data_IF_816012594930
#
_entry.id   IF_816012594930
#
_cell.length_a   1.000
_cell.length_b   1.000
_cell.length_c   1.000
_cell.angle_alpha   90.00
_cell.angle_beta   90.00
_cell.angle_gamma   90.00
#
_symmetry.space_group_name_H-M   'P 1'
#
loop_
_entity.id
_entity.type
_entity.pdbx_description
1 polymer ?
#
# COMPACT_ATOMS: atom_id res chain seq x y z
N UNK A 1 25.06 26.20 -19.23
CA UNK A 1 26.42 25.92 -19.15
C UNK A 1 26.90 24.40 -18.25
N UNK A 2 28.42 23.63 -19.40
CA UNK A 2 28.59 22.71 -18.91
C UNK A 2 29.40 22.30 -17.29
N UNK A 3 29.08 21.48 -16.28
CA UNK A 3 29.95 21.13 -15.52
C UNK A 3 31.20 20.43 -16.08
N UNK A 4 32.24 21.00 -15.33
CA UNK A 4 33.78 20.04 -15.50
C UNK A 4 34.06 19.17 -14.29
N UNK A 5 34.10 17.81 -14.54
CA UNK A 5 34.62 16.83 -13.43
C UNK A 5 35.65 16.13 -14.05
N UNK A 6 36.31 15.02 -13.47
CA UNK A 6 37.41 14.25 -13.94
C UNK A 6 37.44 12.88 -13.97
N UNK A 7 37.84 12.07 -14.83
CA UNK A 7 37.49 10.53 -15.00
C UNK A 7 38.55 9.83 -13.69
N UNK A 8 38.98 8.88 -14.01
CA UNK A 8 39.56 7.51 -12.84
C UNK A 8 40.99 8.01 -13.23
N UNK A 9 41.39 8.36 -14.40
CA UNK A 9 42.75 8.66 -14.64
C UNK A 9 43.53 10.77 -14.16
N UNK A 10 42.44 11.32 -13.73
CA UNK A 10 42.45 12.70 -13.32
C UNK A 10 42.22 13.73 -14.58
N UNK A 11 41.76 13.46 -16.10
CA UNK A 11 41.91 14.10 -16.87
C UNK A 11 39.86 15.01 -16.85
N UNK A 12 40.54 16.02 -17.48
CA UNK A 12 38.82 16.88 -17.37
C UNK A 12 38.19 16.43 -18.62
N UNK A 13 36.67 15.67 -17.75
CA UNK A 13 35.68 15.62 -18.78
C UNK A 13 34.12 16.75 -18.81
N UNK A 14 33.79 16.74 -19.31
CA UNK A 14 32.56 17.52 -19.88
C UNK A 14 31.73 16.86 -18.81
N UNK A 15 31.04 16.80 -17.62
CA UNK A 15 29.71 16.48 -17.09
C UNK A 15 28.03 17.08 -18.34
N UNK A 16 27.42 15.74 -19.05
CA UNK A 16 26.48 15.83 -20.28
C UNK A 16 25.74 16.89 -19.07
N UNK A 17 24.98 18.00 -19.88
CA UNK A 17 24.12 19.23 -19.56
C UNK A 17 22.77 18.00 -19.16
N UNK A 18 21.72 18.10 -18.49
CA UNK A 18 20.67 17.76 -17.35
C UNK A 18 19.72 18.52 -17.86
N UNK A 19 18.49 17.48 -17.99
CA UNK A 19 17.20 18.27 -18.34
C UNK A 19 16.31 19.42 -17.42
N UNK A 20 15.74 20.13 -17.28
CA UNK A 20 15.31 20.66 -16.10
C UNK A 20 14.49 19.34 -15.19
N UNK A 21 14.60 19.69 -13.74
CA UNK A 21 14.14 18.75 -12.45
C UNK A 21 15.21 18.22 -12.31
N UNK A 22 16.04 17.36 -13.40
CA UNK A 22 17.45 16.64 -12.72
C UNK A 22 18.21 17.32 -12.07
N UNK A 23 18.59 16.38 -10.97
CA UNK A 23 19.73 16.54 -9.83
C UNK A 23 20.98 16.13 -10.15
N UNK A 24 22.07 16.22 -9.83
CA UNK A 24 23.67 15.93 -10.16
C UNK A 24 23.81 14.88 -9.21
N UNK A 25 24.00 13.96 -9.86
CA UNK A 25 24.31 12.44 -9.02
C UNK A 25 26.08 11.83 -8.96
N UNK A 26 26.01 11.57 -8.02
CA UNK A 26 27.47 10.53 -7.88
C UNK A 26 27.05 9.28 -8.29
N UNK A 27 27.95 9.29 -9.30
CA UNK A 27 28.29 7.98 -10.20
C UNK A 27 29.48 6.80 -9.55
N UNK A 28 29.54 7.17 -7.96
CA UNK A 28 30.52 6.35 -7.63
C UNK A 28 32.26 6.94 -7.58
N UNK A 29 33.14 6.06 -7.13
CA UNK A 29 34.23 6.39 -6.73
C UNK A 29 34.70 6.34 -8.30
N UNK A 30 35.29 7.12 -8.74
CA UNK A 30 36.05 7.14 -10.00
C UNK A 30 35.39 7.32 -11.45
N UNK A 31 34.03 7.40 -11.13
CA UNK A 31 33.01 8.12 -12.64
C UNK A 31 32.97 9.52 -12.20
N UNK A 32 32.73 10.36 -12.96
CA UNK A 32 32.27 11.41 -13.15
C UNK A 32 30.40 11.29 -13.28
N UNK A 33 30.31 12.91 -11.93
CA UNK A 33 28.98 12.69 -11.63
C UNK A 33 28.04 12.68 -12.79
N UNK A 34 27.09 12.28 -13.12
CA UNK A 34 25.52 12.54 -14.00
C UNK A 34 24.56 13.31 -13.83
N UNK A 35 23.85 14.01 -14.43
CA UNK A 35 22.17 14.19 -13.65
C UNK A 35 21.29 13.08 -14.29
N UNK A 36 20.67 13.18 -13.01
CA UNK A 36 19.97 12.44 -12.85
C UNK A 36 17.79 12.50 -12.48
N UNK A 37 16.90 11.86 -12.43
CA UNK A 37 15.88 12.48 -12.01
C UNK A 37 15.84 12.48 -10.56
N UNK A 38 15.32 13.59 -9.88
CA UNK A 38 15.23 13.33 -8.67
C UNK A 38 14.90 12.35 -7.70
N UNK A 39 15.27 11.92 -6.79
CA UNK A 39 14.31 10.79 -6.15
C UNK A 39 13.30 11.07 -5.44
N UNK A 40 12.11 10.04 -5.58
CA UNK A 40 10.68 10.90 -5.16
C UNK A 40 10.02 9.25 -5.27
N UNK A 41 8.87 9.40 -4.80
CA UNK A 41 7.74 8.10 -4.77
C UNK A 41 7.79 7.52 -6.00
N UNK A 42 8.17 6.44 -6.25
CA UNK A 42 8.43 5.54 -7.14
C UNK A 42 7.10 4.44 -7.20
N UNK A 43 6.45 4.47 -6.43
CA UNK A 43 4.98 3.45 -6.50
C UNK A 43 4.39 3.88 -5.51
N UNK A 44 2.78 4.29 -6.28
CA UNK A 44 2.24 4.60 -4.99
C UNK A 44 1.01 3.92 -6.00
N UNK A 45 -0.60 3.64 -5.24
CA UNK A 45 -1.26 2.30 -5.61
C UNK A 45 -2.42 2.22 -4.69
N UNK A 46 -4.13 2.31 -5.09
CA UNK A 46 -4.58 1.93 -4.79
C UNK A 46 -6.03 0.95 -4.68
N UNK A 47 -6.27 0.30 -4.10
CA UNK A 47 -7.39 -0.91 -4.12
C UNK A 47 -8.44 -0.45 -3.30
N UNK A 48 -10.00 -0.79 -3.85
CA UNK A 48 -10.92 -0.54 -2.74
C UNK A 48 -11.89 -1.86 -3.06
N UNK A 49 -12.96 -1.85 -2.14
CA UNK A 49 -14.11 -3.38 -2.04
C UNK A 49 -14.89 -2.36 -3.02
N UNK A 50 -14.74 -2.84 -4.27
CA UNK A 50 -15.80 -2.55 -5.33
C UNK A 50 -17.72 -3.07 -5.02
N UNK A 51 -17.79 -3.33 -3.84
CA UNK A 51 -19.46 -3.79 -3.70
C UNK A 51 -19.43 -3.87 -2.11
N UNK A 52 -20.35 -3.45 -1.83
CA UNK A 52 -20.44 -3.47 -0.18
C UNK A 52 -20.67 -5.23 0.06
N UNK A 53 -20.55 -5.94 1.27
CA UNK A 53 -20.67 -7.35 1.73
C UNK A 53 -21.43 -7.74 3.19
N UNK A 54 -21.71 -8.14 3.63
CA UNK A 54 -22.23 -8.51 4.97
C UNK A 54 -21.53 -9.65 5.49
N UNK A 55 -20.76 -9.24 6.64
CA UNK A 55 -19.90 -9.66 7.29
C UNK A 55 -20.52 -10.63 8.53
N UNK A 56 -20.36 -11.64 9.18
CA UNK A 56 -20.72 -12.63 10.14
C UNK A 56 -19.77 -11.98 11.24
N UNK A 57 -20.76 -11.58 12.39
CA UNK A 57 -19.55 -11.63 13.86
C UNK A 57 -18.51 -12.69 14.03
N UNK A 58 -17.46 -12.65 14.52
CA UNK A 58 -16.79 -13.58 15.01
C UNK A 58 -15.33 -13.37 14.69
N UNK A 59 -14.77 -14.76 13.84
CA UNK A 59 -12.91 -14.88 14.07
C UNK A 59 -12.68 -14.07 13.39
N UNK A 60 -11.16 -13.29 12.87
CA UNK A 60 -10.44 -12.86 11.98
C UNK A 60 -10.91 -13.69 10.30
N UNK A 61 -11.60 -12.65 9.18
CA UNK A 61 -11.78 -13.48 8.23
C UNK A 61 -11.12 -12.52 6.90
N UNK A 62 -9.95 -12.98 6.27
CA UNK A 62 -9.87 -12.44 5.36
C UNK A 62 -10.46 -11.88 3.77
N UNK A 63 -10.34 -11.04 3.60
CA UNK A 63 -11.04 -10.41 2.62
C UNK A 63 -10.57 -10.64 1.09
N UNK A 64 -10.63 -11.82 0.45
CA UNK A 64 -10.60 -12.57 -0.86
C UNK A 64 -11.21 -12.10 -1.89
N UNK A 65 -12.41 -11.48 -1.90
CA UNK A 65 -13.16 -10.99 -2.99
C UNK A 65 -13.26 -9.75 -3.56
N UNK A 66 -14.10 -8.76 -4.36
CA UNK A 66 -14.24 -7.31 -4.40
C UNK A 66 -13.08 -6.51 -4.17
N UNK A 67 -12.05 -6.67 -4.62
CA UNK A 67 -11.17 -6.08 -4.73
C UNK A 67 -11.10 -5.61 -6.29
N UNK A 68 -10.96 -4.25 -6.21
CA UNK A 68 -11.06 -3.09 -7.54
C UNK A 68 -9.75 -2.36 -7.60
N UNK A 69 -8.89 -2.16 -8.32
CA UNK A 69 -8.19 -0.85 -8.38
C UNK A 69 -9.07 0.30 -8.26
N UNK A 70 -8.24 1.32 -7.99
CA UNK A 70 -9.01 2.58 -7.69
C UNK A 70 -9.31 2.90 -9.03
N UNK A 71 -10.22 3.27 -10.48
CA UNK A 71 -10.07 3.95 -11.76
C UNK A 71 -11.06 5.72 -11.63
N UNK A 72 -11.64 5.81 -10.66
CA UNK A 72 -12.30 6.71 -10.91
C UNK A 72 -11.90 7.93 -10.04
N UNK A 73 -12.60 9.52 -10.82
CA UNK A 73 -12.37 10.34 -9.95
C UNK A 73 -10.97 11.23 -10.16
N UNK A 74 -10.25 11.20 -11.30
CA UNK A 74 -8.59 11.22 -11.52
C UNK A 74 -7.63 10.37 -10.97
N UNK A 75 -7.94 9.16 -10.35
CA UNK A 75 -7.20 8.62 -9.65
C UNK A 75 -5.61 7.83 -10.37
N UNK A 76 -4.77 8.14 -10.29
CA UNK A 76 -3.35 7.83 -10.75
C UNK A 76 -3.16 6.80 -10.39
N UNK A 77 -2.53 6.25 -10.68
CA UNK A 77 -0.92 4.84 -10.38
C UNK A 77 0.42 5.30 -10.55
N UNK A 78 1.34 5.77 -9.69
CA UNK A 78 2.67 5.93 -9.84
C UNK A 78 3.66 4.84 -10.27
N UNK A 79 4.53 4.56 -11.20
CA UNK A 79 5.22 3.62 -11.43
C UNK A 79 4.59 2.40 -11.35
N UNK A 80 5.07 1.32 -11.20
CA UNK A 80 4.75 -0.12 -11.65
C UNK A 80 3.61 -0.67 -10.33
N UNK A 81 1.77 -0.76 -11.09
CA UNK A 81 1.31 -0.97 -10.00
C UNK A 81 1.06 -2.59 -8.84
N UNK A 82 0.91 -2.65 -7.98
CA UNK A 82 0.19 -4.08 -7.14
C UNK A 82 -0.23 -4.71 -7.91
N UNK A 83 0.11 -5.87 -7.71
CA UNK A 83 -1.34 -7.35 -8.49
C UNK A 83 -1.84 -7.62 -7.21
N UNK A 84 -3.32 -8.39 -7.37
CA UNK A 84 -3.84 -9.33 -6.39
C UNK A 84 -4.66 -10.29 -7.42
N UNK A 85 -4.44 -11.57 -6.54
CA UNK A 85 -5.39 -12.27 -6.46
C UNK A 85 -5.78 -13.13 -5.45
N UNK A 86 -6.99 -13.35 -5.77
CA UNK A 86 -8.64 -13.76 -4.11
C UNK A 86 -7.76 -12.81 -2.46
N UNK A 87 -7.48 -12.07 -2.85
CA UNK A 87 -6.96 -11.16 -1.51
C UNK A 87 -5.84 -11.31 -0.92
N UNK A 88 -4.84 -11.61 -1.85
CA UNK A 88 -3.27 -11.37 -1.45
C UNK A 88 -3.17 -10.82 -2.62
N UNK A 89 -2.00 -9.53 -2.41
CA UNK A 89 -1.33 -8.29 -2.70
C UNK A 89 0.08 -8.66 -2.64
N UNK A 90 0.66 -8.68 -3.95
CA UNK A 90 1.67 -8.58 -4.30
C UNK A 90 2.47 -7.16 -5.04
N UNK A 91 3.97 -7.30 -4.40
CA UNK A 91 4.81 -6.05 -4.86
C UNK A 91 5.24 -6.00 -5.92
N UNK A 92 5.44 -5.07 -6.81
CA UNK A 92 5.68 -5.27 -8.03
C UNK A 92 7.43 -5.43 -8.01
N UNK A 93 8.39 -4.70 -6.81
CA UNK A 93 9.27 -4.70 -6.19
C UNK A 93 10.10 -4.79 -4.82
N UNK A 94 10.96 -4.83 -4.66
CA UNK A 94 11.53 -4.86 -3.36
C UNK A 94 11.57 -3.36 -2.93
N UNK A 95 11.50 -3.29 -1.47
CA UNK A 95 11.98 -1.83 -0.96
C UNK A 95 11.32 -1.66 0.32
N UNK A 96 10.86 -0.49 0.76
CA UNK A 96 10.26 -0.05 2.25
C UNK A 96 8.82 0.64 1.45
N UNK A 97 7.94 0.16 1.95
CA UNK A 97 6.88 0.28 1.86
C UNK A 97 5.72 0.67 2.92
N UNK A 98 5.08 1.87 2.87
CA UNK A 98 3.79 2.28 3.95
C UNK A 98 2.63 1.63 3.02
N UNK A 99 2.03 1.20 4.18
CA UNK A 99 0.66 0.18 3.85
C UNK A 99 -0.08 0.65 4.94
N UNK A 100 -1.67 1.00 4.16
CA UNK A 100 -2.82 1.38 4.62
C UNK A 100 -4.22 1.01 4.73
N UNK A 101 -4.67 0.31 5.44
CA UNK A 101 -5.96 -0.46 5.05
C UNK A 101 -6.79 0.21 6.02
N UNK A 102 -7.84 1.15 5.24
CA UNK A 102 -9.53 1.31 6.02
C UNK A 102 -10.04 0.38 5.75
N UNK A 103 -10.82 0.19 7.05
CA UNK A 103 -11.72 -0.68 7.21
C UNK A 103 -13.06 0.12 7.47
N UNK A 104 -14.21 0.22 7.10
CA UNK A 104 -15.35 1.12 6.95
C UNK A 104 -16.51 -0.03 6.69
N UNK A 105 -17.62 0.45 7.44
CA UNK A 105 -19.07 -0.56 7.83
C UNK A 105 -19.60 0.21 8.36
N UNK A 106 -21.19 -0.48 8.68
CA UNK A 106 -21.97 -0.47 9.37
C UNK A 106 -22.20 -1.43 10.26
N UNK A 107 -22.61 -1.26 11.39
CA UNK A 107 -23.49 -2.49 12.36
C UNK A 107 -24.89 -2.45 11.81
N UNK A 108 -25.33 -3.76 11.61
CA UNK A 108 -26.36 -4.30 11.27
C UNK A 108 -27.41 -5.35 12.36
N UNK A 109 -26.74 -5.67 13.58
CA UNK A 109 -26.86 -6.15 14.67
C UNK A 109 -27.96 -4.84 15.14
N UNK A 110 -28.89 -5.57 16.16
CA UNK A 110 -29.24 -5.09 17.39
C UNK A 110 -28.59 -4.57 18.01
N UNK A 111 -27.68 -5.21 18.64
CA UNK A 111 -26.51 -4.94 19.56
C UNK A 111 -25.74 -3.74 19.28
N UNK A 112 -25.02 -3.37 20.25
CA UNK A 112 -23.73 -2.90 20.20
C UNK A 112 -22.96 -3.50 20.05
N UNK A 113 -21.48 -3.15 18.91
CA UNK A 113 -20.66 -3.87 18.69
C UNK A 113 -18.93 -3.50 19.53
N UNK A 114 -18.95 -4.39 19.82
CA UNK A 114 -18.03 -3.69 21.33
C UNK A 114 -16.50 -3.46 20.25
N UNK A 115 -16.40 -4.29 19.17
CA UNK A 115 -15.25 -4.39 18.50
C UNK A 115 -14.81 -4.13 16.49
N UNK A 116 -14.82 -3.61 15.95
CA UNK A 116 -14.97 -3.33 14.43
C UNK A 116 -13.52 -3.26 14.06
N UNK A 117 -12.60 -4.65 13.91
CA UNK A 117 -11.44 -4.36 13.65
C UNK A 117 -11.05 -4.73 11.92
N UNK A 118 -10.04 -3.59 11.34
CA UNK A 118 -9.26 -4.05 10.54
C UNK A 118 -8.23 -4.68 10.27
N UNK A 119 -7.38 -5.57 9.46
CA UNK A 119 -6.47 -6.15 10.15
C UNK A 119 -5.35 -6.01 8.74
N UNK A 120 -3.71 -5.71 8.81
CA UNK A 120 -3.09 -6.37 7.85
C UNK A 120 -2.48 -7.30 8.16
N UNK A 121 -2.41 -8.22 7.59
CA UNK A 121 -1.19 -9.93 7.65
C UNK A 121 -0.21 -9.60 6.75
N UNK A 122 1.11 -10.06 6.77
CA UNK A 122 2.07 -10.46 6.22
C UNK A 122 2.78 -11.69 6.33
N UNK A 123 3.22 -12.05 4.55
CA UNK A 123 3.70 -13.30 4.58
C UNK A 123 5.51 -12.70 4.68
N UNK A 124 6.37 -13.49 4.61
CA UNK A 124 7.93 -13.18 4.27
C UNK A 124 7.99 -14.49 4.01
N UNK A 125 7.36 -15.78 3.49
CA UNK A 125 7.63 -17.13 2.95
C UNK A 125 6.71 -17.75 1.92
N UNK A 126 5.78 -16.82 1.85
CA UNK A 126 4.48 -17.24 0.75
C UNK A 126 3.43 -18.34 1.37
N UNK A 127 3.30 -18.64 2.53
CA UNK A 127 2.75 -19.52 3.35
C UNK A 127 2.09 -19.39 4.35
N UNK A 128 2.77 -19.01 5.10
CA UNK A 128 1.99 -18.54 6.84
C UNK A 128 2.19 -16.82 6.34
N UNK A 129 0.79 -16.79 7.34
CA UNK A 129 0.97 -14.56 7.08
C UNK A 129 0.75 -15.03 8.75
N UNK A 130 1.16 -13.44 9.07
CA UNK A 130 1.08 -13.19 10.57
C UNK A 130 0.80 -11.74 10.72
N UNK A 131 -0.22 -11.81 11.65
CA UNK A 131 -0.97 -10.44 11.95
C UNK A 131 0.62 -9.59 12.25
N UNK A 132 0.52 -8.27 11.51
CA UNK A 132 1.50 -7.32 11.60
C UNK A 132 0.82 -6.33 11.85
N UNK A 133 -0.26 -5.74 11.41
CA UNK A 133 -0.66 -4.27 11.93
C UNK A 133 -2.64 -4.39 12.00
N UNK A 134 -2.58 -3.79 12.96
CA UNK A 134 -4.71 -3.94 13.51
C UNK A 134 -4.54 -2.13 13.93
N UNK A 135 -6.03 -2.46 13.61
CA UNK A 135 -6.74 -0.78 13.63
C UNK A 135 -8.18 -1.28 14.68
N UNK A 136 -8.69 -0.59 15.58
CA UNK A 136 -9.89 -1.11 16.12
C UNK A 136 -10.84 0.44 16.22
N UNK A 137 -12.11 -0.26 16.20
CA UNK A 137 -13.29 0.82 16.77
C UNK A 137 -14.10 -0.05 17.56
N UNK A 138 -15.28 0.71 17.68
CA UNK A 138 -16.73 -0.14 18.27
C UNK A 138 -18.06 0.93 17.77
N UNK A 139 -19.07 0.04 17.53
CA UNK A 139 -20.23 0.84 17.14
C UNK A 139 -21.41 0.28 17.99
N UNK A 140 -21.48 2.13 18.60
CA UNK A 140 -23.16 1.91 19.87
C UNK A 140 -24.11 1.98 18.57
N UNK A 141 -24.89 0.31 18.92
CA UNK A 141 -26.11 0.18 17.95
C UNK A 141 -26.30 -0.41 16.75
N UNK A 142 -27.43 -0.21 16.31
CA UNK A 142 -28.37 -0.81 15.22
C UNK A 142 -27.40 0.24 14.18
N UNK A 143 -27.37 0.39 12.80
CA UNK A 143 -27.27 1.04 11.99
C UNK A 143 -26.51 2.41 12.08
N UNK A 144 -25.44 2.06 12.99
CA UNK A 144 -24.35 3.11 12.96
C UNK A 144 -23.69 2.49 12.27
N UNK A 145 -22.71 3.66 11.43
CA UNK A 145 -21.15 3.46 10.56
C UNK A 145 -20.33 3.75 11.94
N UNK A 146 -19.13 2.94 11.30
CA UNK A 146 -17.84 2.83 12.04
C UNK A 146 -16.67 2.98 11.28
N UNK A 147 -15.51 3.36 11.39
CA UNK A 147 -14.73 3.34 10.23
C UNK A 147 -13.37 2.81 11.74
N UNK A 148 -11.97 2.04 10.61
CA UNK A 148 -11.21 2.12 11.35
C UNK A 148 -9.61 1.93 10.55
N UNK A 149 -8.39 2.07 11.07
CA UNK A 149 -7.30 2.22 10.03
C UNK A 149 -6.49 1.40 10.52
N UNK A 150 -5.69 0.35 9.97
CA UNK A 150 -4.80 0.10 10.38
C UNK A 150 -2.88 0.38 9.22
N UNK A 151 -2.17 0.42 10.08
CA UNK A 151 -0.92 0.90 9.23
C UNK A 151 0.47 0.19 9.44
N UNK A 152 1.37 0.16 8.22
CA UNK A 152 2.11 -0.38 8.74
C UNK A 152 3.62 -0.49 7.87
N UNK A 153 4.80 -0.41 8.44
CA UNK A 153 5.72 -0.16 7.77
C UNK A 153 6.36 -1.47 6.76
N UNK A 154 6.57 -1.72 6.09
CA UNK A 154 7.21 -3.01 5.61
C UNK A 154 8.14 -2.90 4.70
N UNK A 155 9.11 -4.14 4.77
CA UNK A 155 10.50 -3.82 4.35
C UNK A 155 9.92 -5.33 3.44
N UNK A 156 9.70 -5.55 2.12
CA UNK A 156 10.09 -6.49 0.35
C UNK A 156 11.38 -6.74 0.26
N UNK A 157 11.83 -7.59 1.17
CA UNK A 157 13.22 -8.23 0.91
C UNK A 157 13.11 -9.33 -0.65
N UNK A 158 12.10 -9.90 -1.24
CA UNK A 158 11.37 -11.07 -2.16
C UNK A 158 10.38 -10.85 -2.00
N UNK A 159 9.89 -10.03 -3.56
CA UNK A 159 8.70 -10.24 -4.36
C UNK A 159 8.05 -11.63 -4.48
N UNK A 160 8.50 -12.71 -4.66
CA UNK A 160 7.94 -13.92 -4.70
C UNK A 160 7.50 -14.65 -3.27
N UNK A 161 7.75 -14.17 -2.39
CA UNK A 161 7.97 -14.50 -0.87
C UNK A 161 6.87 -13.33 0.23
N UNK A 162 7.29 -12.13 0.09
CA UNK A 162 6.52 -11.09 0.71
C UNK A 162 5.43 -10.45 0.03
N UNK A 163 4.48 -10.82 0.84
CA UNK A 163 3.14 -10.85 0.20
C UNK A 163 2.20 -9.99 1.91
N UNK A 164 0.92 -9.63 1.53
CA UNK A 164 0.15 -8.90 2.15
C UNK A 164 -1.25 -9.74 2.01
N UNK A 165 -2.20 -9.65 3.28
CA UNK A 165 -3.56 -10.01 2.59
C UNK A 165 -4.23 -8.84 3.85
N UNK A 166 -5.76 -8.59 3.88
CA UNK A 166 -5.97 -7.95 4.73
C UNK A 166 -7.50 -8.75 5.40
N UNK A 167 -7.91 -8.25 6.87
CA UNK A 167 -8.75 -9.32 7.45
C UNK A 167 -9.25 -8.30 8.09
N UNK A 168 -10.88 -8.04 8.28
CA UNK A 168 -11.36 -8.30 9.16
C UNK A 168 -11.94 -8.67 10.82
N UNK A 169 -12.28 -8.29 11.90
CA UNK A 169 -13.23 -9.04 12.65
C UNK A 169 -14.12 -7.99 13.28
N UNK A 170 -15.25 -8.78 13.91
CA UNK A 170 -16.77 -7.76 14.29
C UNK A 170 -17.10 -8.70 15.08
N UNK A 171 -17.65 -8.27 16.73
CA UNK A 171 -18.28 -8.82 17.26
C UNK A 171 -19.84 -9.76 17.17
N UNK A 172 -20.68 -8.78 15.95
CA UNK A 172 -21.59 -9.07 15.05
C UNK A 172 -21.83 -8.55 14.39
N UNK A 173 -22.97 -8.90 13.44
CA UNK A 173 -22.88 -8.91 11.93
C UNK A 173 -22.96 -7.29 11.50
N UNK A 174 -22.15 -6.80 10.64
CA UNK A 174 -21.97 -5.97 10.00
C UNK A 174 -22.04 -5.79 8.51
N UNK A 175 -22.66 -4.98 7.77
CA UNK A 175 -21.83 -4.76 6.67
C UNK A 175 -20.68 -4.17 5.79
N UNK A 176 -19.30 -4.52 5.47
CA UNK A 176 -18.74 -3.80 5.15
C UNK A 176 -19.00 -3.13 3.71
N UNK A 177 -18.53 -1.44 4.09
CA UNK A 177 -18.74 -0.99 2.92
C UNK A 177 -17.85 -1.30 1.24
N UNK A 178 -18.52 -1.33 0.59
CA UNK A 178 -17.61 -1.39 -0.85
C UNK A 178 -18.59 -0.96 -1.56
N UNK A 179 -17.77 0.15 -3.03
CA UNK A 179 -18.45 0.87 -4.28
C UNK A 179 -17.49 1.25 -5.02
N UNK A 180 -18.09 0.90 -6.37
CA UNK A 180 -17.20 0.89 -7.57
C UNK A 180 -16.77 2.64 -7.91
N UNK A 181 -17.74 3.33 -7.56
CA UNK A 181 -17.11 4.91 -7.84
C UNK A 181 -16.76 5.34 -7.06
N UNK A 182 -16.64 5.14 -5.70
CA UNK A 182 -16.00 5.57 -4.44
C UNK A 182 -15.28 5.08 -2.94
N UNK A 183 -14.13 5.53 -2.76
CA UNK A 183 -13.50 4.60 -1.78
C UNK A 183 -13.87 4.97 -0.38
N UNK A 184 -14.62 3.68 0.17
CA UNK A 184 -14.79 3.20 1.49
C UNK A 184 -13.59 2.33 2.26
N UNK A 185 -13.82 0.97 1.90
CA UNK A 185 -13.14 0.04 2.80
C UNK A 185 -11.60 -0.23 1.90
N UNK A 186 -10.59 0.31 1.88
CA UNK A 186 -9.74 0.32 0.77
C UNK A 186 -8.52 0.10 1.43
N UNK A 187 -7.06 -0.08 0.41
CA UNK A 187 -5.97 -0.66 0.81
C UNK A 187 -4.78 0.46 -0.26
N UNK A 188 -4.32 1.15 0.67
CA UNK A 188 -3.29 2.25 -0.12
C UNK A 188 -2.32 1.72 0.33
N UNK A 189 -1.06 1.75 -0.55
CA UNK A 189 0.50 0.97 -0.68
C UNK A 189 1.13 2.41 -1.36
N UNK A 190 1.89 2.60 -0.69
CA UNK A 190 3.05 3.39 -1.21
C UNK A 190 4.82 2.99 -1.14
N UNK A 191 5.39 3.15 -1.85
CA UNK A 191 6.83 2.82 -1.99
C UNK A 191 7.63 4.08 -1.04
N UNK A 192 8.59 3.75 0.08
CA UNK A 192 9.41 5.04 0.34
C UNK A 192 10.22 5.19 -0.03
N UNK A 193 10.99 3.99 -0.40
CA UNK A 193 12.68 4.09 -0.73
C UNK A 193 13.22 2.72 -0.81
N UNK A 194 14.00 2.21 -1.16
CA UNK A 194 15.20 0.84 -1.28
C UNK A 194 15.21 0.30 -0.03
N UNK A 195 14.79 -0.74 0.01
CA UNK A 195 15.45 -1.79 0.94
C UNK A 195 17.58 -1.75 2.04
#
# INVERSE_FOLDING_TARGET
GNIISYDASGNPVAVATGSAGQVLTSAGAGAPPTFAAAAGITMADQWRQSSASTIAGGDPTFITANWERTDTDSYGVIGSAMSQSSGVFTFPSTGIYHLQFAFMGKNTSSSNTRYCDGFIYVTTNNSSYDLAAAGTTHSSGNLRDFATTATFILDVTNTSNVKIKTAFQTEHQCSMYGNTDSTYTNLTVIRLGDT
#
